data_IF_421391940656
#
_entry.id   IF_421391940656
#
_cell.length_a   1.000
_cell.length_b   1.000
_cell.length_c   1.000
_cell.angle_alpha   90.00
_cell.angle_beta   90.00
_cell.angle_gamma   90.00
#
_symmetry.space_group_name_H-M   'P 1'
#
loop_
_entity.id
_entity.type
_entity.pdbx_description
1 polymer ?
#
# COMPACT_ATOMS: atom_id res chain seq x y z
N UNK A 1 -41.86 -20.38 -45.98
CA UNK A 1 -41.32 -20.50 -45.21
C UNK A 1 -39.50 -21.14 -45.21
N UNK A 2 -38.77 -20.18 -45.24
CA UNK A 2 -37.25 -19.70 -45.45
C UNK A 2 -36.51 -21.10 -44.64
N UNK A 3 -35.96 -21.93 -44.64
CA UNK A 3 -35.61 -23.38 -43.77
C UNK A 3 -34.33 -22.63 -43.29
N UNK A 4 -33.82 -23.53 -42.09
CA UNK A 4 -31.92 -23.02 -41.83
C UNK A 4 -30.71 -23.30 -42.07
N UNK A 5 -30.85 -23.77 -43.36
CA UNK A 5 -29.66 -24.45 -44.05
C UNK A 5 -28.72 -23.03 -44.56
N UNK A 6 -29.66 -22.10 -45.01
CA UNK A 6 -28.93 -20.35 -45.60
C UNK A 6 -27.94 -19.81 -44.94
N UNK A 7 -27.68 -20.00 -43.40
CA UNK A 7 -26.64 -19.76 -43.03
C UNK A 7 -25.28 -20.12 -42.89
N UNK A 8 -24.32 -20.41 -43.59
CA UNK A 8 -23.02 -21.01 -43.46
C UNK A 8 -22.76 -20.49 -45.31
N UNK A 9 -22.28 -19.20 -45.19
CA UNK A 9 -21.66 -18.69 -46.24
C UNK A 9 -21.35 -16.82 -45.88
N UNK A 10 -20.22 -16.50 -44.90
CA UNK A 10 -19.88 -15.30 -44.74
C UNK A 10 -18.99 -15.07 -43.23
N UNK A 11 -17.50 -16.09 -43.31
CA UNK A 11 -16.30 -15.90 -42.27
C UNK A 11 -15.34 -15.84 -43.16
N UNK A 12 -15.53 -15.01 -43.66
CA UNK A 12 -14.20 -15.01 -44.77
C UNK A 12 -13.25 -14.09 -43.39
N UNK A 13 -12.25 -14.82 -43.40
CA UNK A 13 -10.59 -14.62 -42.58
C UNK A 13 -11.04 -13.06 -41.69
N UNK A 14 -11.48 -13.49 -40.38
CA UNK A 14 -10.64 -12.06 -38.92
C UNK A 14 -9.18 -12.53 -39.35
N UNK A 15 -8.75 -11.14 -39.78
CA UNK A 15 -7.31 -10.95 -39.36
C UNK A 15 -6.55 -11.23 -38.63
N UNK A 16 -5.06 -12.27 -38.69
CA UNK A 16 -4.45 -12.31 -37.54
C UNK A 16 -3.81 -11.66 -37.25
N UNK A 17 -3.88 -10.32 -36.04
CA UNK A 17 -3.42 -8.95 -36.14
C UNK A 17 -1.98 -9.86 -35.53
N UNK A 18 -1.05 -8.99 -35.53
CA UNK A 18 0.10 -9.85 -34.99
C UNK A 18 0.87 -9.09 -33.53
N UNK A 19 0.26 -9.98 -32.35
CA UNK A 19 0.79 -9.79 -31.38
C UNK A 19 1.59 -9.24 -31.38
N UNK A 20 2.53 -7.87 -31.76
CA UNK A 20 3.40 -7.54 -31.29
C UNK A 20 3.74 -7.33 -29.85
N UNK A 21 4.63 -8.56 -29.60
CA UNK A 21 5.26 -8.98 -28.31
C UNK A 21 5.48 -7.44 -27.56
N UNK A 22 4.75 -7.56 -25.98
CA UNK A 22 4.69 -6.24 -25.27
C UNK A 22 6.62 -6.36 -25.21
N UNK A 23 7.41 -4.98 -25.18
CA UNK A 23 8.52 -5.29 -24.67
C UNK A 23 8.66 -5.60 -23.30
N UNK A 24 9.51 -6.19 -22.95
CA UNK A 24 10.21 -6.77 -21.81
C UNK A 24 10.44 -5.55 -21.34
N UNK A 25 9.65 -5.22 -20.48
CA UNK A 25 10.15 -4.34 -19.79
C UNK A 25 11.43 -5.24 -18.52
N UNK A 26 12.59 -4.97 -18.90
CA UNK A 26 13.66 -5.56 -18.16
C UNK A 26 13.53 -4.99 -16.98
N UNK A 27 13.03 -5.98 -16.13
CA UNK A 27 12.96 -6.00 -14.35
C UNK A 27 14.18 -4.96 -13.89
N UNK A 28 13.91 -3.66 -13.25
CA UNK A 28 14.50 -2.61 -12.76
C UNK A 28 15.11 -3.14 -11.50
N UNK A 29 16.33 -3.24 -11.18
CA UNK A 29 16.64 -4.10 -9.91
C UNK A 29 16.30 -3.63 -8.95
N UNK A 30 15.66 -3.80 -8.15
CA UNK A 30 14.86 -3.43 -6.97
C UNK A 30 15.96 -3.02 -5.54
N UNK A 31 15.65 -1.88 -5.29
CA UNK A 31 16.18 -0.77 -4.16
C UNK A 31 15.99 -2.15 -3.19
N UNK A 32 17.13 -1.90 -2.59
CA UNK A 32 16.87 -3.04 -1.13
C UNK A 32 17.13 -2.17 0.26
N UNK A 33 16.33 -1.77 0.57
CA UNK A 33 16.51 -1.18 2.03
C UNK A 33 17.27 -2.04 2.80
N UNK A 34 18.36 -1.13 3.50
CA UNK A 34 18.70 -2.21 4.64
C UNK A 34 18.19 -2.79 5.48
N UNK A 35 18.88 -3.86 6.27
CA UNK A 35 18.26 -4.26 7.35
C UNK A 35 18.18 -3.50 8.28
N UNK A 36 17.32 -3.50 9.66
CA UNK A 36 17.02 -3.24 10.79
C UNK A 36 18.21 -3.84 11.65
N UNK A 37 18.24 -2.82 12.74
CA UNK A 37 19.29 -2.75 13.86
C UNK A 37 18.24 -2.50 15.15
N UNK A 38 19.12 -2.87 16.13
CA UNK A 38 18.66 -2.53 17.53
C UNK A 38 19.04 -1.02 17.50
N UNK A 39 18.06 0.41 18.15
CA UNK A 39 18.35 1.54 18.50
C UNK A 39 17.38 1.72 17.06
N UNK A 40 17.36 0.97 15.65
CA UNK A 40 16.79 2.03 14.90
C UNK A 40 15.09 2.47 15.01
N UNK A 41 14.59 3.57 14.44
CA UNK A 41 13.61 4.37 14.59
C UNK A 41 12.67 3.56 13.74
N UNK A 42 11.61 3.25 14.36
CA UNK A 42 10.57 2.78 12.80
C UNK A 42 9.33 3.92 12.79
N UNK A 43 8.71 4.35 12.29
CA UNK A 43 7.62 5.14 11.79
C UNK A 43 6.80 4.51 11.87
N UNK A 44 5.87 4.73 12.76
CA UNK A 44 4.16 4.38 13.28
C UNK A 44 3.31 4.70 12.12
N UNK A 45 2.54 4.08 11.26
CA UNK A 45 1.43 5.36 10.52
C UNK A 45 0.09 4.14 10.47
N UNK A 46 -0.97 4.63 10.22
CA UNK A 46 -2.42 4.13 10.29
C UNK A 46 -3.08 4.13 8.37
N UNK A 47 -2.61 3.66 7.31
CA UNK A 47 -2.73 4.01 5.86
C UNK A 47 -4.45 3.83 5.99
N UNK A 48 -5.16 3.26 6.98
CA UNK A 48 -6.01 2.40 6.59
C UNK A 48 -7.14 3.00 7.53
N UNK A 49 -7.36 1.78 8.85
CA UNK A 49 -8.51 2.05 9.84
C UNK A 49 -7.71 2.28 10.78
N UNK A 50 -8.54 2.95 12.05
CA UNK A 50 -7.77 3.73 13.23
C UNK A 50 -7.56 2.44 14.34
N UNK A 51 -6.44 3.02 14.94
CA UNK A 51 -6.61 2.14 16.91
C UNK A 51 -7.57 3.05 17.04
N UNK A 52 -8.32 2.25 17.93
CA UNK A 52 -9.40 2.96 18.83
C UNK A 52 -9.41 4.09 19.79
N UNK A 53 -8.37 3.63 20.22
CA UNK A 53 -7.27 4.19 21.64
C UNK A 53 -6.24 4.50 21.70
N UNK A 54 -5.65 5.46 22.73
CA UNK A 54 -4.17 5.27 22.68
C UNK A 54 -3.71 4.04 23.67
N UNK A 55 -4.09 3.26 23.95
CA UNK A 55 -3.57 2.07 24.62
C UNK A 55 -3.26 0.88 23.77
N UNK A 56 -4.32 1.12 22.47
CA UNK A 56 -3.75 0.54 21.40
C UNK A 56 -2.27 0.77 20.88
N UNK A 57 -1.95 2.11 20.95
CA UNK A 57 -0.90 3.00 20.44
C UNK A 57 0.36 2.29 21.53
N UNK A 58 0.26 2.15 22.38
CA UNK A 58 1.30 1.97 23.55
C UNK A 58 1.65 0.48 23.52
N UNK A 59 0.70 -0.31 23.32
CA UNK A 59 0.77 -1.62 22.95
C UNK A 59 1.65 -1.99 22.29
N UNK A 60 1.20 -1.39 20.53
CA UNK A 60 2.68 -1.55 19.51
C UNK A 60 3.44 -1.05 19.93
N UNK A 61 3.60 0.61 20.15
CA UNK A 61 5.16 1.22 20.55
C UNK A 61 6.04 0.19 21.71
N UNK A 62 5.10 -0.36 22.86
CA UNK A 62 6.23 -1.26 23.62
C UNK A 62 6.74 -2.86 23.10
N UNK A 63 5.62 -3.01 21.74
CA UNK A 63 5.95 -4.06 21.33
C UNK A 63 7.06 -4.11 19.96
N UNK A 64 7.26 -2.40 19.70
CA UNK A 64 8.30 -2.02 18.72
C UNK A 64 9.54 -1.97 19.47
N UNK A 65 9.59 -1.67 20.95
CA UNK A 65 10.92 -1.14 22.27
C UNK A 65 11.12 -3.01 22.64
N UNK A 66 10.28 -3.95 22.66
CA UNK A 66 10.50 -5.22 23.03
C UNK A 66 11.39 -5.44 21.39
N UNK A 67 11.22 -5.41 20.37
CA UNK A 67 12.05 -5.78 19.28
C UNK A 67 13.54 -5.20 19.76
N UNK A 68 13.67 -4.19 20.67
CA UNK A 68 15.08 -3.60 20.48
C UNK A 68 14.82 -2.20 19.31
N UNK A 69 13.78 -2.14 18.88
CA UNK A 69 13.62 -1.23 18.07
C UNK A 69 13.27 0.76 18.59
N UNK A 70 13.21 2.19 17.85
CA UNK A 70 13.02 3.01 18.70
C UNK A 70 11.26 3.52 17.98
N UNK A 71 10.10 2.86 18.81
CA UNK A 71 9.03 3.47 17.63
C UNK A 71 8.90 5.01 18.08
N UNK A 72 8.08 5.42 16.53
CA UNK A 72 7.84 6.54 16.43
C UNK A 72 6.71 7.14 15.60
N UNK A 73 5.71 7.74 16.54
CA UNK A 73 4.20 8.14 15.81
C UNK A 73 4.18 9.09 14.92
N UNK A 74 3.35 8.87 13.68
CA UNK A 74 3.07 9.90 12.58
C UNK A 74 2.09 11.02 13.34
N UNK A 75 2.05 11.80 13.07
CA UNK A 75 1.43 13.24 13.41
C UNK A 75 -0.26 12.95 13.45
N UNK A 76 -0.79 11.88 12.49
CA UNK A 76 -1.82 11.63 12.84
C UNK A 76 -2.16 10.60 12.55
N UNK A 77 -1.91 9.78 13.59
CA UNK A 77 -1.77 8.41 14.03
C UNK A 77 -2.39 7.95 14.71
N UNK A 78 -3.32 8.75 15.18
CA UNK A 78 -4.99 9.13 16.11
C UNK A 78 -5.82 9.74 15.62
N UNK A 79 -5.54 10.08 14.61
CA UNK A 79 -6.83 10.71 13.31
C UNK A 79 -7.77 9.57 13.77
N UNK A 80 -9.21 10.07 13.28
CA UNK A 80 -10.25 9.52 12.99
C UNK A 80 -10.90 10.58 11.90
N UNK A 81 -11.53 9.22 10.75
CA UNK A 81 -13.03 9.97 9.71
C UNK A 81 -13.89 9.14 9.30
N UNK A 82 -14.52 8.91 10.12
CA UNK A 82 -15.93 7.81 10.53
C UNK A 82 -15.11 6.23 9.95
N UNK A 83 -14.73 5.65 9.44
CA UNK A 83 -14.12 4.56 9.47
C UNK A 83 -12.83 4.36 9.55
N UNK A 84 -12.01 5.75 8.60
CA UNK A 84 -10.44 5.94 8.25
C UNK A 84 -9.88 6.54 9.41
N UNK A 85 -8.43 6.49 9.40
CA UNK A 85 -7.52 6.60 10.51
C UNK A 85 -6.98 8.19 9.92
N UNK A 86 -8.28 9.10 9.57
CA UNK A 86 -8.07 10.59 9.56
C UNK A 86 -8.81 10.89 7.94
N UNK A 87 -8.48 11.94 7.35
CA UNK A 87 -8.60 12.56 5.76
C UNK A 87 -7.33 11.84 4.94
N UNK A 88 -7.72 11.99 3.53
CA UNK A 88 -6.70 11.43 2.87
C UNK A 88 -5.37 12.33 2.75
N UNK A 89 -5.50 13.34 2.85
CA UNK A 89 -4.92 14.26 2.66
C UNK A 89 -3.77 13.71 4.52
N UNK A 90 -4.58 13.55 5.35
CA UNK A 90 -3.71 13.36 7.05
C UNK A 90 -3.03 12.20 6.75
N UNK A 91 -3.69 10.90 6.10
CA UNK A 91 -3.06 9.80 6.19
C UNK A 91 -1.74 9.38 5.09
N UNK A 92 -1.96 10.34 3.50
CA UNK A 92 -0.75 10.55 2.74
C UNK A 92 0.37 11.42 3.47
N UNK A 93 -0.15 12.53 4.32
CA UNK A 93 1.10 13.23 4.66
C UNK A 93 1.55 12.48 5.85
N UNK A 94 1.11 11.71 6.56
CA UNK A 94 1.97 10.91 7.73
C UNK A 94 3.04 9.43 6.87
N UNK A 95 3.03 9.23 5.96
CA UNK A 95 3.78 8.56 4.98
C UNK A 95 4.58 9.83 4.41
N UNK A 96 4.23 10.17 3.97
CA UNK A 96 5.08 11.22 3.53
C UNK A 96 6.29 11.88 4.36
N UNK A 97 5.69 12.43 5.45
CA UNK A 97 6.44 12.65 6.54
C UNK A 97 7.66 11.13 7.26
N UNK A 98 7.41 9.91 7.06
CA UNK A 98 8.15 9.11 7.94
C UNK A 98 8.82 8.37 6.47
N UNK A 99 8.31 8.80 5.39
CA UNK A 99 9.80 9.13 4.66
C UNK A 99 10.65 9.85 4.37
N UNK A 100 10.63 10.90 4.48
CA UNK A 100 11.39 12.20 4.27
C UNK A 100 12.06 12.55 5.91
N UNK A 101 11.64 11.90 6.65
CA UNK A 101 12.48 12.35 7.70
C UNK A 101 13.76 10.75 7.70
N UNK A 102 15.30 11.22 7.36
CA UNK A 102 16.40 10.62 7.34
C UNK A 102 16.54 9.90 8.64
N UNK A 103 15.90 9.95 10.09
CA UNK A 103 15.69 8.84 11.49
C UNK A 103 15.39 7.68 11.07
N UNK A 104 13.98 7.51 10.24
CA UNK A 104 13.48 6.73 10.66
C UNK A 104 13.89 5.49 9.31
N UNK A 105 13.89 4.04 9.68
CA UNK A 105 14.73 3.13 8.92
C UNK A 105 13.68 2.22 8.85
N UNK A 106 12.57 2.24 9.14
CA UNK A 106 11.44 1.37 8.55
C UNK A 106 9.83 2.00 8.70
N UNK A 107 9.05 1.66 8.03
CA UNK A 107 8.19 2.40 8.42
C UNK A 107 6.48 1.31 8.58
N UNK A 108 6.08 0.86 9.52
CA UNK A 108 5.45 0.03 9.62
C UNK A 108 3.85 0.80 9.94
N UNK A 109 2.79 0.19 9.12
CA UNK A 109 1.48 0.09 9.13
C UNK A 109 1.06 -0.53 10.33
N UNK A 110 0.40 -0.24 11.29
CA UNK A 110 0.09 -0.52 12.36
C UNK A 110 -1.57 -0.61 12.71
N UNK A 111 -2.13 -0.18 11.78
CA UNK A 111 -3.63 -1.05 11.29
C UNK A 111 -3.32 -1.41 10.03
N UNK A 112 -4.64 -2.05 9.35
CA UNK A 112 -4.83 -2.43 7.76
C UNK A 112 -6.18 -1.79 8.08
N UNK A 113 -7.09 -2.53 6.54
CA UNK A 113 -8.32 -2.17 6.75
C UNK A 113 -8.78 -1.25 5.16
N UNK A 114 -9.49 -0.96 4.80
CA UNK A 114 -9.60 -0.66 3.05
C UNK A 114 -9.27 1.38 3.46
N UNK A 115 -9.08 1.84 1.89
CA UNK A 115 -9.28 3.25 1.88
C UNK A 115 -7.66 3.57 1.99
N UNK A 116 -6.56 2.25 1.16
CA UNK A 116 -5.26 2.76 0.91
C UNK A 116 -5.38 3.22 -0.27
N UNK A 117 -5.81 2.95 -0.92
CA UNK A 117 -6.20 3.14 -3.01
C UNK A 117 -6.84 4.15 -3.34
N UNK A 118 -6.51 5.33 -2.24
CA UNK A 118 -6.89 6.73 -2.15
C UNK A 118 -5.96 7.22 -1.62
N UNK A 119 -4.63 7.08 -1.50
CA UNK A 119 -3.56 7.70 -1.55
C UNK A 119 -1.95 7.83 -2.32
#
# INVERSE_FOLDING_TARGET
MLGRRTVLGGLGAAAIAPTAGLPAVGAASAIRPPRLREGDTVGLICPAGFVADRFGVEQVSDTIRAMGLVPKAAPHLLARHGYLAGSDEQRASDIQAMFADETVRAIFAVRGGWGCQRL
#
